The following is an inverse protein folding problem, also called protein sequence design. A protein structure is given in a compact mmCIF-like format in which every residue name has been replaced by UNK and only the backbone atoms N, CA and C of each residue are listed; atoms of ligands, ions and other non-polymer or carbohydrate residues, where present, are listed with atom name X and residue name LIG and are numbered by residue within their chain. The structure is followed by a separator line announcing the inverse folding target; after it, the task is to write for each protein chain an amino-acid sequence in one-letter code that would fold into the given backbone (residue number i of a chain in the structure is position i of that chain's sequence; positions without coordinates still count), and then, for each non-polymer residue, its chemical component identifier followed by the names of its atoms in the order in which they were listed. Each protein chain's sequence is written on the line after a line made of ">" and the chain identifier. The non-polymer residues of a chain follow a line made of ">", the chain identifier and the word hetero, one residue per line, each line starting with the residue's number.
data_IF_726784426490
#
_entry.id   IF_726784426490
#
_cell.length_a   1.000
_cell.length_b   1.000
_cell.length_c   1.000
_cell.angle_alpha   90.00
_cell.angle_beta   90.00
_cell.angle_gamma   90.00
#
_symmetry.space_group_name_H-M   'P 1'
#
loop_
_entity.id
_entity.type
_entity.pdbx_description
1 polymer ?
#
# COMPACT_ATOMS: atom_id res chain seq x y z
N UNK A 1 19.94 -4.54 -14.32
CA UNK A 1 20.96 -3.19 -14.24
C UNK A 1 21.00 -2.68 -12.71
N UNK A 2 21.59 -3.21 -11.83
CA UNK A 2 21.76 -3.15 -10.82
C UNK A 2 21.64 -2.01 -9.77
N UNK A 3 20.38 -1.48 -8.88
CA UNK A 3 20.88 0.10 -8.51
C UNK A 3 20.51 -0.33 -6.69
N UNK A 4 21.11 0.67 -5.76
CA UNK A 4 20.71 0.56 -4.39
C UNK A 4 19.52 1.79 -4.19
N UNK A 5 18.44 1.38 -3.91
CA UNK A 5 17.42 2.82 -3.21
C UNK A 5 17.20 2.38 -1.51
N UNK A 6 17.77 3.07 -0.95
CA UNK A 6 17.89 3.86 0.46
C UNK A 6 19.10 1.98 1.15
N UNK A 7 18.48 1.13 1.66
CA UNK A 7 19.47 0.01 2.17
C UNK A 7 18.86 -1.00 1.35
N UNK A 8 18.55 -1.25 0.39
CA UNK A 8 18.02 -2.09 -0.47
C UNK A 8 18.80 -2.03 -1.89
N UNK A 9 19.01 -3.23 -2.13
CA UNK A 9 19.62 -3.64 -3.84
C UNK A 9 18.31 -4.11 -4.02
N UNK A 10 18.12 -3.54 -5.80
CA UNK A 10 17.37 -3.93 -6.66
C UNK A 10 17.68 -4.08 -8.22
N UNK A 11 17.29 -4.94 -8.84
CA UNK A 11 17.22 -5.57 -9.97
C UNK A 11 17.56 -4.45 -11.23
N UNK A 12 16.08 -3.32 -11.14
CA UNK A 12 16.38 -2.54 -11.74
C UNK A 12 16.10 -0.56 -11.05
N UNK A 13 15.77 0.18 -11.69
CA UNK A 13 15.52 1.32 -10.77
C UNK A 13 14.37 1.72 -11.10
N UNK A 14 13.13 0.59 -10.85
CA UNK A 14 11.80 0.90 -11.26
C UNK A 14 11.44 0.43 -10.32
N UNK A 15 10.13 0.98 -9.46
CA UNK A 15 9.32 0.34 -8.97
C UNK A 15 7.74 0.66 -8.91
N UNK A 16 6.79 0.06 -8.43
CA UNK A 16 5.44 0.08 -8.25
C UNK A 16 4.67 1.13 -7.10
N UNK A 17 4.37 2.02 -7.65
CA UNK A 17 3.98 3.39 -7.15
C UNK A 17 2.64 3.23 -6.07
N UNK A 18 2.75 4.08 -4.90
CA UNK A 18 1.40 3.23 -3.92
C UNK A 18 -0.11 3.93 -4.67
N UNK A 19 -0.75 2.63 -5.03
CA UNK A 19 -1.52 2.62 -5.60
C UNK A 19 -3.13 1.47 -4.46
N UNK A 20 -3.96 2.17 -4.23
CA UNK A 20 -5.13 1.51 -3.30
C UNK A 20 -5.90 0.68 -4.25
N UNK A 21 -6.79 0.19 -3.31
CA UNK A 21 -7.79 -0.49 -4.17
C UNK A 21 -8.18 -1.13 -5.32
N UNK A 22 -6.50 -2.24 -5.65
CA UNK A 22 -6.34 -2.82 -6.79
C UNK A 22 -7.39 -4.12 -7.17
N UNK A 23 -7.99 -4.44 -6.04
CA UNK A 23 -9.51 -5.17 -6.27
C UNK A 23 -10.46 -5.01 -7.11
N UNK A 24 -10.39 -3.27 -7.57
CA UNK A 24 -10.96 -3.02 -8.60
C UNK A 24 -10.82 -3.14 -10.22
N UNK A 25 -9.55 -3.65 -10.42
CA UNK A 25 -8.48 -4.14 -11.62
C UNK A 25 -8.33 -5.59 -11.65
N UNK A 26 -8.14 -6.55 -10.39
CA UNK A 26 -8.71 -7.68 -10.61
C UNK A 26 -8.39 -8.40 -8.98
N UNK A 27 -8.94 -9.32 -9.17
CA UNK A 27 -9.41 -10.21 -7.79
C UNK A 27 -8.54 -10.23 -6.93
N UNK A 28 -7.49 -10.86 -6.93
CA UNK A 28 -6.01 -11.01 -6.77
C UNK A 28 -5.45 -9.81 -6.16
N UNK A 29 -5.92 -8.49 -6.32
CA UNK A 29 -5.39 -7.54 -5.81
C UNK A 29 -4.43 -6.89 -5.35
N UNK A 30 -3.49 -6.46 -4.32
CA UNK A 30 -2.56 -6.13 -4.35
C UNK A 30 -1.42 -7.33 -4.40
N UNK A 31 -1.74 -8.37 -3.46
CA UNK A 31 -1.44 -9.59 -3.84
C UNK A 31 -0.27 -9.94 -5.19
N UNK A 32 -1.41 -10.22 -6.41
CA UNK A 32 -0.36 -10.56 -7.49
C UNK A 32 0.24 -9.17 -7.91
N UNK A 33 0.18 -8.05 -7.38
CA UNK A 33 1.13 -6.79 -7.97
C UNK A 33 2.32 -6.90 -6.95
N UNK A 34 2.38 -7.43 -5.76
CA UNK A 34 3.59 -7.71 -4.60
C UNK A 34 4.06 -8.96 -4.92
N UNK A 35 3.32 -9.80 -5.71
CA UNK A 35 4.05 -11.32 -6.14
C UNK A 35 4.73 -10.92 -7.35
N UNK A 36 4.41 -10.03 -8.35
CA UNK A 36 4.83 -9.73 -9.66
C UNK A 36 6.28 -8.80 -9.25
N UNK A 37 6.17 -8.07 -8.25
CA UNK A 37 7.01 -7.12 -7.88
C UNK A 37 8.58 -7.66 -7.10
N UNK A 38 8.08 -9.27 -6.43
CA UNK A 38 8.95 -9.87 -5.50
C UNK A 38 9.58 -10.51 -6.59
N UNK A 39 8.94 -11.33 -7.85
CA UNK A 39 9.60 -12.15 -8.92
C UNK A 39 10.77 -11.20 -9.59
N UNK A 40 10.35 -9.65 -10.19
CA UNK A 40 11.23 -8.63 -11.11
C UNK A 40 11.91 -8.09 -10.36
N UNK A 41 12.16 -8.01 -8.41
CA UNK A 41 13.42 -7.58 -7.75
C UNK A 41 13.47 -6.28 -7.38
N UNK A 42 12.12 -6.21 -7.56
CA UNK A 42 12.08 -3.97 -7.63
C UNK A 42 11.22 -3.88 -6.26
N UNK A 43 11.03 -2.37 -6.28
CA UNK A 43 10.35 -2.55 -5.13
C UNK A 43 8.52 -2.41 -5.28
N UNK A 44 7.84 -2.77 -3.85
CA UNK A 44 6.03 -2.58 -3.82
C UNK A 44 6.38 -1.76 -2.98
N UNK A 45 5.45 -0.52 -3.43
CA UNK A 45 4.97 0.20 -2.40
C UNK A 45 3.63 -0.05 -2.22
N UNK A 46 2.94 -0.41 -0.76
CA UNK A 46 1.67 -0.71 -0.22
C UNK A 46 0.74 0.25 -0.44
N UNK A 47 0.10 1.04 0.29
CA UNK A 47 -0.77 2.22 0.14
C UNK A 47 -1.44 1.44 1.56
N UNK A 48 -2.20 2.65 2.10
CA UNK A 48 -3.02 2.51 3.11
C UNK A 48 -4.01 1.96 2.76
N UNK A 49 -4.41 2.33 2.08
CA UNK A 49 -6.14 2.04 1.06
C UNK A 49 -5.87 0.74 0.34
N UNK A 50 -4.87 0.12 0.29
CA UNK A 50 -5.06 -1.22 -0.15
C UNK A 50 -6.16 -2.12 0.17
N UNK A 51 -6.33 -3.11 -0.85
CA UNK A 51 -7.76 -3.60 -0.30
C UNK A 51 -7.00 -5.28 -0.15
N UNK A 52 -5.95 -5.48 0.46
CA UNK A 52 -5.27 -6.48 0.86
C UNK A 52 -4.91 -6.22 2.37
N UNK A 53 -4.08 -6.97 3.22
CA UNK A 53 -3.82 -6.63 4.75
C UNK A 53 -2.25 -6.72 4.26
N UNK A 54 -1.65 -4.92 5.13
CA UNK A 54 -0.34 -5.21 5.02
C UNK A 54 0.56 -6.90 5.93
N UNK A 55 0.05 -7.89 6.85
CA UNK A 55 0.38 -8.81 6.87
C UNK A 55 0.15 -9.85 6.56
N UNK A 56 -1.28 -9.81 5.32
CA UNK A 56 -1.45 -11.02 4.80
C UNK A 56 -0.31 -10.57 2.85
N UNK A 57 -0.07 -9.33 2.64
CA UNK A 57 0.67 -8.92 1.74
C UNK A 57 2.26 -9.43 1.94
N UNK A 58 2.74 -8.75 3.29
CA UNK A 58 3.72 -9.60 3.69
C UNK A 58 4.36 -11.29 3.79
N UNK A 59 3.28 -11.80 3.92
CA UNK A 59 3.29 -13.19 4.08
C UNK A 59 3.29 -14.00 3.15
N UNK A 60 2.87 -13.66 2.13
CA UNK A 60 2.67 -14.19 0.67
C UNK A 60 3.65 -13.92 -0.30
N UNK A 61 4.63 -12.85 0.16
CA UNK A 61 5.67 -12.66 -0.97
C UNK A 61 6.60 -12.98 0.12
N UNK A 62 6.41 -13.36 1.39
CA UNK A 62 7.97 -14.08 1.69
C UNK A 62 8.05 -15.49 1.35
N UNK A 63 9.56 -15.41 1.20
CA UNK A 63 9.90 -17.35 0.68
C UNK A 63 9.60 -16.99 -0.62
N UNK A 64 8.87 -16.36 -1.91
CA UNK A 64 8.81 -16.49 -3.14
C UNK A 64 9.99 -16.79 -3.82
N UNK A 65 11.26 -15.90 -3.08
CA UNK A 65 12.50 -15.78 -3.49
C UNK A 65 13.57 -15.81 -2.54
N UNK A 66 14.78 -16.17 -2.79
CA UNK A 66 16.20 -16.31 -1.53
C UNK A 66 16.12 -15.12 -0.79
N UNK A 67 16.25 -14.19 -1.97
CA UNK A 67 16.33 -12.20 -1.67
C UNK A 67 15.05 -12.05 -1.00
N UNK A 68 15.17 -11.09 0.11
CA UNK A 68 14.09 -10.58 1.17
C UNK A 68 13.55 -9.51 -0.02
N UNK A 69 11.80 -9.52 -0.12
CA UNK A 69 11.56 -8.73 -1.43
C UNK A 69 11.56 -7.30 -0.10
N UNK A 70 11.64 -6.29 -1.34
CA UNK A 70 11.53 -4.74 -1.00
C UNK A 70 9.98 -4.20 -0.93
N UNK A 71 9.92 -3.93 0.34
CA UNK A 71 8.51 -3.84 0.68
C UNK A 71 8.36 -2.37 1.48
N UNK A 72 7.84 -1.08 0.92
CA UNK A 72 7.55 -0.20 1.53
C UNK A 72 6.08 0.23 1.68
N UNK A 73 5.86 0.70 2.68
CA UNK A 73 4.25 1.67 3.32
C UNK A 73 4.18 2.69 3.39
N UNK A 74 2.68 2.69 2.36
CA UNK A 74 2.51 4.31 1.98
C UNK A 74 2.03 4.54 3.33
N UNK A 75 1.50 5.58 3.69
CA UNK A 75 0.48 6.39 4.73
C UNK A 75 0.36 7.94 4.37
N UNK A 76 -1.36 7.99 4.65
CA UNK A 76 -1.16 9.67 5.24
C UNK A 76 -1.16 9.68 6.64
N UNK A 77 -0.89 11.04 6.99
CA UNK A 77 -1.04 11.79 8.43
C UNK A 77 -2.63 12.05 8.73
N UNK A 78 -3.47 10.95 9.14
CA UNK A 78 -4.41 10.99 9.53
C UNK A 78 -4.92 11.29 10.95
N UNK A 79 -5.96 12.41 10.87
CA UNK A 79 -6.54 13.23 11.89
C UNK A 79 -6.51 12.94 13.16
N UNK A 80 -6.86 11.42 13.10
CA UNK A 80 -6.52 11.14 14.47
C UNK A 80 -5.27 9.61 14.41
N UNK A 81 -3.95 10.16 14.99
CA UNK A 81 -2.81 9.65 15.12
C UNK A 81 -2.35 8.71 15.42
N UNK A 82 -3.16 7.81 16.49
CA UNK A 82 -3.42 6.41 16.54
C UNK A 82 -3.66 5.50 15.23
N UNK A 83 -4.33 5.92 14.20
CA UNK A 83 -4.75 5.45 12.79
C UNK A 83 -2.89 5.33 12.09
N UNK A 84 -2.58 6.32 12.03
CA UNK A 84 -0.89 6.64 11.33
C UNK A 84 -0.55 5.33 12.14
N UNK A 85 -0.24 5.57 13.10
CA UNK A 85 0.88 5.15 14.44
C UNK A 85 0.59 3.64 14.11
N UNK A 86 -0.81 2.98 14.17
CA UNK A 86 -1.53 1.66 13.73
C UNK A 86 -0.73 1.29 12.78
N UNK A 87 -0.55 1.70 11.66
CA UNK A 87 -0.17 1.19 10.59
C UNK A 87 1.16 1.00 10.29
N UNK A 88 2.03 2.38 10.85
CA UNK A 88 3.21 1.71 10.76
C UNK A 88 3.84 0.95 11.30
N UNK A 89 3.55 0.79 12.46
CA UNK A 89 3.62 -0.45 13.74
C UNK A 89 3.30 -1.81 12.75
N UNK A 90 2.03 -2.06 12.11
CA UNK A 90 1.87 -3.23 11.50
C UNK A 90 2.71 -3.58 10.26
N UNK A 91 3.31 -2.45 9.60
CA UNK A 91 4.57 -2.62 8.99
C UNK A 91 5.73 -2.97 9.31
N UNK A 92 5.90 -2.36 10.35
CA UNK A 92 7.53 -2.52 10.83
C UNK A 92 7.24 -4.23 11.40
N UNK A 93 6.26 -4.37 12.43
CA UNK A 93 6.08 -5.73 12.16
C UNK A 93 6.02 -6.83 11.32
N UNK A 94 5.79 -6.43 9.67
CA UNK A 94 5.70 -7.61 9.43
C UNK A 94 7.04 -7.29 7.58
N UNK A 95 7.79 -6.32 7.98
CA UNK A 95 9.31 -6.34 8.30
C UNK A 95 8.96 -5.87 6.59
N UNK A 96 8.20 -4.16 6.37
CA UNK A 96 8.52 -3.27 5.16
C UNK A 96 9.70 -2.67 6.44
N UNK A 97 10.73 -2.11 4.90
CA UNK A 97 11.70 -1.32 4.89
C UNK A 97 11.88 -0.11 5.19
N UNK A 98 11.24 0.31 4.52
CA UNK A 98 10.32 2.18 4.51
C UNK A 98 9.16 2.18 4.62
N UNK A 99 8.91 3.90 5.13
CA UNK A 99 7.36 4.44 5.14
C UNK A 99 7.49 5.41 3.89
N UNK A 100 6.69 5.61 3.45
CA UNK A 100 5.87 6.59 2.03
C UNK A 100 4.79 7.63 2.56
N UNK A 101 5.61 8.76 3.28
CA UNK A 101 4.69 9.69 3.43
C UNK A 101 3.78 10.43 2.55
N UNK A 102 2.94 10.42 2.12
CA UNK A 102 2.24 11.20 1.23
C UNK A 102 1.22 12.56 1.70
N UNK A 103 2.12 13.50 1.00
CA UNK A 103 1.53 14.83 1.28
C UNK A 103 0.73 15.80 0.66
N UNK A 104 1.13 15.63 -0.64
CA UNK A 104 0.02 16.22 -1.43
C UNK A 104 -1.70 15.97 -1.72
N UNK A 105 -1.95 14.94 -1.17
CA UNK A 105 -3.77 15.38 -0.96
C UNK A 105 -3.89 15.60 0.74
N UNK A 106 -4.56 17.16 1.12
CA UNK A 106 -4.94 17.49 2.07
C UNK A 106 -6.17 17.06 1.93
N UNK A 107 -7.32 17.32 0.66
CA UNK A 107 -8.33 17.26 0.73
C UNK A 107 -8.48 16.11 -0.56
N UNK A 108 -9.61 15.50 -1.02
CA UNK A 108 -9.98 14.84 -1.96
C UNK A 108 -9.84 15.75 -3.00
N UNK A 109 -9.40 15.37 -4.51
CA UNK A 109 -9.40 16.00 -5.55
C UNK A 109 -10.82 16.32 -6.24
N UNK A 110 -10.90 17.14 -7.01
CA UNK A 110 -12.62 17.76 -7.83
C UNK A 110 -12.90 16.60 -8.33
N UNK A 111 -12.46 15.31 -8.75
CA UNK A 111 -12.66 14.17 -9.42
C UNK A 111 -13.62 13.60 -8.27
N UNK A 112 -13.79 13.57 -7.48
CA UNK A 112 -14.91 13.43 -6.03
C UNK A 112 -16.08 13.53 -6.49
N UNK A 113 -16.38 14.75 -7.01
CA UNK A 113 -17.74 15.76 -6.98
C UNK A 113 -18.40 15.00 -8.61
N UNK A 114 -17.80 14.21 -9.68
CA UNK A 114 -18.44 13.33 -10.58
C UNK A 114 -18.45 12.11 -10.28
N UNK A 115 -18.40 11.45 -9.09
CA UNK A 115 -18.33 10.15 -9.02
C UNK A 115 -19.54 10.04 -7.81
N UNK A 116 -20.30 8.81 -8.22
CA UNK A 116 -21.40 8.42 -7.30
C UNK A 116 -20.86 8.11 -5.98
N UNK A 117 -21.39 8.71 -4.68
CA UNK A 117 -21.85 8.73 -3.56
C UNK A 117 -21.37 6.77 -3.31
N UNK A 118 -22.49 6.22 -3.90
CA UNK A 118 -22.12 4.68 -3.79
C UNK A 118 -21.24 3.86 -4.26
N UNK A 119 -20.36 4.65 -5.04
CA UNK A 119 -19.20 3.93 -5.19
C UNK A 119 -18.17 4.32 -4.38
N UNK A 120 -18.39 5.11 -3.10
CA UNK A 120 -17.54 6.02 -2.31
C UNK A 120 -17.47 4.69 -1.36
N UNK A 121 -18.79 4.25 -0.71
CA UNK A 121 -19.28 3.46 0.36
C UNK A 121 -18.94 1.98 -0.23
N UNK A 122 -19.26 1.57 -1.42
CA UNK A 122 -18.26 0.29 -2.17
C UNK A 122 -16.85 0.32 -1.83
N UNK A 123 -16.35 1.04 -2.03
CA UNK A 123 -14.93 1.23 -2.15
C UNK A 123 -14.32 1.04 -0.10
N UNK A 124 -14.85 2.17 0.88
CA UNK A 124 -14.86 1.90 2.07
C UNK A 124 -14.47 0.29 2.34
N UNK A 125 -15.63 -0.16 2.14
CA UNK A 125 -15.44 -1.29 2.62
C UNK A 125 -14.59 -2.98 2.37
N UNK A 126 -13.84 -1.98 0.93
CA UNK A 126 -12.32 -2.65 0.49
C UNK A 126 -11.24 -2.15 0.81
N UNK A 127 -10.97 -1.54 2.17
CA UNK A 127 -10.15 -1.08 2.89
C UNK A 127 -9.71 -1.44 4.52
N UNK A 128 -9.03 -2.70 4.47
CA UNK A 128 -8.63 -3.42 5.51
C UNK A 128 -7.72 -2.85 6.43
N UNK A 129 -7.14 -2.04 6.02
CA UNK A 129 -5.53 -1.30 6.72
C UNK A 129 -6.07 -0.16 7.74
N UNK A 130 -7.08 0.23 7.12
CA UNK A 130 -7.71 1.77 7.89
C UNK A 130 -9.04 1.46 8.78
N UNK A 131 -9.81 1.67 9.82
CA UNK A 131 -10.49 1.82 11.00
C UNK A 131 -11.86 2.38 9.83
N UNK A 132 -12.73 1.73 9.60
CA UNK A 132 -13.75 2.31 9.43
C UNK A 132 -13.95 4.20 8.76
N UNK A 133 -13.84 4.55 7.81
CA UNK A 133 -13.56 5.90 7.76
C UNK A 133 -14.72 6.91 8.58
N UNK A 134 -14.58 6.71 9.72
CA UNK A 134 -15.70 8.49 10.37
C UNK A 134 -16.39 9.21 8.99
N UNK A 135 -17.69 9.21 8.56
CA UNK A 135 -18.55 9.14 7.37
C UNK A 135 -17.34 10.77 7.92
N UNK A 136 -17.10 10.97 6.47
CA UNK A 136 -16.28 12.51 6.34
C UNK A 136 -17.56 13.39 5.96
N UNK A 137 -18.40 14.05 7.45
CA UNK A 137 -18.91 14.95 7.03
C UNK A 137 -18.76 16.11 6.45
#
# INVERSE_FOLDING_TARGET
>A
MNCKILDSSVSCPIGIAPVGLHVLAHQEAELATAKACCKEDCVFILSSSASSDIETVANEVSGLREVRPVLWMQTYIHKDRSVTMGIIRKAEASGFSAIVVTVDSPNCGLWRKVIPEDFFKMVATKMPNLPSLPRLS
#
